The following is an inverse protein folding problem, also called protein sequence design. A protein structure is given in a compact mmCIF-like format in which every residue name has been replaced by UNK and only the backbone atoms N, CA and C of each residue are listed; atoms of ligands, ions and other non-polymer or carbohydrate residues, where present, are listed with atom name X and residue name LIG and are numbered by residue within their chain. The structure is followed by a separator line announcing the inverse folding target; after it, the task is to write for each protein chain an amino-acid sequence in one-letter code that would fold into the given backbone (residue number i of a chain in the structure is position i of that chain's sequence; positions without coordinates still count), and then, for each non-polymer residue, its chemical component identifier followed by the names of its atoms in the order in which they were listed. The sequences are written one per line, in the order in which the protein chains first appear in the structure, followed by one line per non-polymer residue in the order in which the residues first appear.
data_IF_310067416627
#
_entry.id   IF_310067416627
#
_cell.length_a   1.000
_cell.length_b   1.000
_cell.length_c   1.000
_cell.angle_alpha   90.00
_cell.angle_beta   90.00
_cell.angle_gamma   90.00
#
_symmetry.space_group_name_H-M   'P 1'
#
loop_
_entity.id
_entity.type
_entity.pdbx_description
1 polymer ?
#
# COMPACT_ATOMS: atom_id res chain seq x y z
N UNK A 1 35.89 10.75 46.92
CA UNK A 1 34.35 10.54 47.72
C UNK A 1 33.85 9.71 46.73
N UNK A 2 33.59 8.14 47.22
CA UNK A 2 33.26 7.12 45.97
C UNK A 2 32.54 6.21 46.71
N UNK A 3 31.24 6.04 46.97
CA UNK A 3 30.65 4.61 47.79
C UNK A 3 30.51 3.61 47.05
N UNK A 4 30.60 2.38 47.21
CA UNK A 4 30.75 1.37 46.69
C UNK A 4 29.59 0.43 47.96
N UNK A 5 28.95 -0.82 47.04
CA UNK A 5 28.55 -1.94 47.71
C UNK A 5 26.94 -1.65 48.01
N UNK A 6 25.51 -2.76 48.44
CA UNK A 6 25.82 -4.26 48.33
C UNK A 6 24.26 -5.06 47.39
N UNK A 7 24.85 -6.33 47.18
CA UNK A 7 23.93 -6.87 46.46
C UNK A 7 23.47 -7.63 47.36
N UNK A 8 21.91 -8.89 46.20
CA UNK A 8 21.65 -9.98 47.19
C UNK A 8 20.33 -9.99 47.61
N UNK A 9 19.27 -11.35 47.45
CA UNK A 9 19.43 -12.43 47.06
C UNK A 9 17.89 -12.25 46.10
N UNK A 10 18.06 -13.50 45.93
CA UNK A 10 16.73 -14.30 44.78
C UNK A 10 15.78 -14.90 45.71
N UNK A 11 14.39 -15.61 45.38
CA UNK A 11 13.37 -16.58 45.89
C UNK A 11 11.93 -16.35 45.37
N UNK A 12 11.57 -17.42 45.00
CA UNK A 12 11.17 -18.53 44.81
C UNK A 12 10.18 -19.22 43.86
N UNK A 13 10.42 -20.68 43.85
CA UNK A 13 9.48 -22.05 42.82
C UNK A 13 8.23 -21.67 43.21
N UNK A 14 7.34 -22.12 42.28
CA UNK A 14 5.85 -22.68 42.52
C UNK A 14 5.58 -23.81 41.33
N UNK A 15 5.72 -25.27 41.62
CA UNK A 15 5.06 -25.78 40.82
C UNK A 15 3.90 -25.89 40.90
N UNK A 16 3.11 -26.20 39.47
CA UNK A 16 2.13 -27.72 39.57
C UNK A 16 1.72 -28.16 39.07
N UNK A 17 1.40 -29.60 39.04
CA UNK A 17 1.13 -30.97 38.11
C UNK A 17 -0.02 -31.36 37.84
N UNK A 18 -0.49 -32.15 37.01
CA UNK A 18 -0.80 -32.86 36.79
C UNK A 18 -2.32 -33.55 35.16
N UNK A 19 -2.03 -34.74 34.66
CA UNK A 19 -3.02 -35.44 34.08
C UNK A 19 -3.46 -34.40 32.75
N UNK A 20 -3.93 -35.23 31.47
CA UNK A 20 -3.80 -36.47 31.44
C UNK A 20 -4.88 -36.72 30.91
N UNK A 21 -5.57 -37.44 29.55
CA UNK A 21 -6.04 -38.29 28.71
C UNK A 21 -6.12 -38.17 27.09
N UNK A 22 -5.48 -39.53 26.62
CA UNK A 22 -6.10 -39.75 25.11
C UNK A 22 -7.62 -39.36 24.64
N UNK A 23 -7.40 -39.20 23.61
CA UNK A 23 -8.94 -39.54 22.50
C UNK A 23 -8.79 -39.42 21.28
N UNK A 24 -8.03 -40.20 20.00
CA UNK A 24 -8.21 -40.17 18.94
C UNK A 24 -9.41 -40.47 18.35
N UNK A 25 -10.42 -39.87 17.63
CA UNK A 25 -11.67 -40.64 16.69
C UNK A 25 -11.37 -39.59 15.53
N UNK A 26 -11.33 -40.38 14.57
CA UNK A 26 -11.36 -39.85 12.98
C UNK A 26 -13.08 -40.60 12.75
N UNK A 27 -13.51 -38.90 12.38
CA UNK A 27 -15.19 -39.74 11.86
C UNK A 27 -15.42 -38.70 10.28
N UNK A 28 -15.00 -39.58 9.32
CA UNK A 28 -15.61 -38.83 7.67
C UNK A 28 -15.84 -39.70 6.89
N UNK A 29 -17.30 -40.22 7.03
CA UNK A 29 -17.74 -41.03 5.37
C UNK A 29 -18.39 -40.42 4.54
N UNK A 30 -18.57 -40.71 3.45
CA UNK A 30 -19.50 -41.24 2.36
C UNK A 30 -20.32 -39.54 1.70
N UNK A 31 -19.03 -39.70 0.19
CA UNK A 31 -20.28 -39.99 -0.63
C UNK A 31 -21.87 -39.14 -1.31
N UNK A 32 -22.47 -37.86 -2.14
CA UNK A 32 -23.12 -38.03 -2.95
C UNK A 32 -23.20 -36.62 -3.84
N UNK A 33 -23.48 -37.34 -5.10
CA UNK A 33 -23.24 -36.79 -6.42
C UNK A 33 -24.54 -35.95 -6.73
N UNK A 34 -24.95 -34.57 -6.80
CA UNK A 34 -25.77 -34.53 -8.24
C UNK A 34 -25.62 -33.24 -9.15
N UNK A 35 -25.89 -32.97 -10.61
CA UNK A 35 -25.46 -31.95 -10.61
C UNK A 35 -27.02 -30.85 -10.61
N UNK A 36 -27.08 -30.21 -10.79
CA UNK A 36 -27.87 -29.21 -11.40
C UNK A 36 -27.91 -27.98 -12.28
N UNK A 37 -27.73 -28.28 -13.69
CA UNK A 37 -27.74 -27.47 -14.67
C UNK A 37 -29.09 -26.18 -14.66
N UNK A 38 -29.21 -25.25 -14.96
CA UNK A 38 -29.99 -23.60 -15.51
C UNK A 38 -28.86 -22.59 -14.51
N UNK A 39 -28.94 -21.41 -15.65
CA UNK A 39 -29.65 -21.06 -17.16
C UNK A 39 -28.96 -19.69 -17.09
N UNK A 40 -28.75 -19.19 -18.09
CA UNK A 40 -29.01 -18.12 -18.75
C UNK A 40 -29.31 -17.08 -18.15
N UNK A 41 -28.85 -15.47 -17.75
CA UNK A 41 -29.37 -14.52 -17.25
C UNK A 41 -28.99 -13.54 -16.88
N UNK A 42 -28.88 -12.28 -17.38
CA UNK A 42 -27.86 -11.56 -16.99
C UNK A 42 -27.03 -10.23 -17.16
N UNK A 43 -27.01 -9.75 -18.33
CA UNK A 43 -26.63 -8.80 -18.49
C UNK A 43 -26.95 -7.36 -17.98
N UNK A 44 -26.16 -6.96 -17.04
CA UNK A 44 -26.96 -6.16 -15.67
C UNK A 44 -25.72 -5.26 -14.79
N UNK A 45 -24.05 -6.03 -15.30
CA UNK A 45 -23.30 -5.66 -14.24
C UNK A 45 -22.11 -4.75 -14.81
N UNK A 46 -22.07 -4.40 -15.76
CA UNK A 46 -21.08 -3.80 -16.13
C UNK A 46 -21.32 -2.10 -15.88
N UNK A 47 -22.40 -2.10 -15.87
CA UNK A 47 -23.18 -0.32 -15.50
C UNK A 47 -22.98 -0.06 -14.18
N UNK A 48 -22.10 -0.38 -12.89
CA UNK A 48 -22.34 -0.38 -12.10
C UNK A 48 -20.96 0.39 -11.04
N UNK A 49 -19.80 0.09 -12.18
CA UNK A 49 -18.21 0.39 -11.83
C UNK A 49 -17.85 1.15 -12.59
N UNK A 50 -18.56 1.73 -13.77
CA UNK A 50 -17.71 2.92 -14.36
C UNK A 50 -17.63 4.16 -13.43
N UNK A 51 -16.10 4.36 -13.46
CA UNK A 51 -16.01 5.44 -12.93
C UNK A 51 -15.66 6.85 -13.50
N UNK A 52 -15.87 6.96 -14.64
CA UNK A 52 -15.31 7.77 -15.34
C UNK A 52 -16.47 7.48 -16.86
N UNK A 53 -17.28 8.47 -17.05
CA UNK A 53 -18.85 8.10 -18.23
C UNK A 53 -17.81 8.97 -19.48
N UNK A 54 -18.12 8.56 -20.78
CA UNK A 54 -17.93 8.81 -21.96
C UNK A 54 -18.55 10.06 -22.17
N UNK A 55 -19.07 10.56 -21.41
CA UNK A 55 -19.52 12.19 -21.58
C UNK A 55 -18.89 13.55 -20.41
N UNK A 56 -18.50 12.76 -19.55
CA UNK A 56 -17.29 13.65 -18.87
C UNK A 56 -16.33 13.68 -19.13
N UNK A 57 -15.71 12.19 -19.85
CA UNK A 57 -14.52 12.49 -21.28
C UNK A 57 -14.53 14.14 -21.64
N UNK A 58 -15.70 13.22 -22.60
CA UNK A 58 -15.71 14.54 -23.17
C UNK A 58 -15.96 15.86 -22.74
N UNK A 59 -16.34 16.33 -22.08
CA UNK A 59 -16.19 17.40 -21.25
C UNK A 59 -15.12 17.97 -20.64
N UNK A 60 -14.28 17.15 -20.18
CA UNK A 60 -12.54 16.83 -19.49
C UNK A 60 -12.14 17.48 -20.83
N UNK A 61 -11.85 16.51 -22.21
CA UNK A 61 -11.08 17.13 -23.22
C UNK A 61 -11.67 18.53 -23.65
N UNK A 62 -12.62 18.93 -23.95
CA UNK A 62 -12.87 20.39 -24.03
C UNK A 62 -12.93 21.60 -23.22
N UNK A 63 -12.42 20.94 -21.73
CA UNK A 63 -12.04 21.90 -21.02
C UNK A 63 -10.68 22.40 -21.18
N UNK A 64 -9.73 21.07 -21.53
CA UNK A 64 -8.27 21.68 -22.09
C UNK A 64 -8.11 21.87 -23.61
N UNK A 65 -8.63 21.65 -24.74
CA UNK A 65 -8.92 21.82 -25.76
C UNK A 65 -10.56 21.89 -26.50
N UNK A 66 -11.17 22.57 -26.60
CA UNK A 66 -12.49 23.05 -27.69
C UNK A 66 -12.53 22.49 -28.55
N UNK A 67 -11.36 22.48 -29.01
CA UNK A 67 -11.29 22.03 -30.54
C UNK A 67 -10.81 20.70 -31.64
N UNK A 68 -10.59 20.21 -30.22
CA UNK A 68 -10.21 18.43 -30.45
C UNK A 68 -11.18 17.55 -30.21
N UNK A 69 -11.60 17.09 -31.19
CA UNK A 69 -12.47 15.66 -31.18
C UNK A 69 -11.93 14.24 -31.28
N UNK A 70 -12.11 13.52 -29.80
CA UNK A 70 -11.54 12.21 -30.00
C UNK A 70 -12.45 11.17 -31.07
N UNK A 71 -11.58 10.38 -31.20
CA UNK A 71 -12.23 8.55 -32.44
C UNK A 71 -12.82 7.61 -31.01
N UNK A 72 -13.82 7.43 -31.43
CA UNK A 72 -14.48 6.13 -30.51
C UNK A 72 -13.55 5.46 -29.38
N UNK A 73 -12.66 4.53 -30.56
CA UNK A 73 -11.69 3.72 -30.40
C UNK A 73 -10.90 4.40 -29.15
N UNK A 74 -10.36 6.05 -29.30
CA UNK A 74 -9.37 6.46 -28.08
C UNK A 74 -10.06 7.06 -26.57
N UNK A 75 -11.19 7.24 -27.19
CA UNK A 75 -12.22 7.78 -25.66
C UNK A 75 -12.37 6.22 -24.82
N UNK A 76 -12.48 4.71 -25.44
CA UNK A 76 -11.93 3.36 -24.73
C UNK A 76 -11.15 3.20 -24.17
N UNK A 77 -10.08 3.86 -25.04
CA UNK A 77 -8.56 3.54 -24.31
C UNK A 77 -8.34 4.33 -23.04
N UNK A 78 -8.75 5.54 -23.26
CA UNK A 78 -8.75 6.40 -22.30
C UNK A 78 -9.28 6.41 -21.00
N UNK A 79 -10.98 5.25 -21.34
CA UNK A 79 -11.44 4.78 -19.86
C UNK A 79 -10.95 4.27 -19.35
N UNK A 80 -9.94 2.59 -20.37
CA UNK A 80 -9.82 1.97 -19.82
C UNK A 80 -8.44 1.88 -19.01
N UNK A 81 -7.56 3.06 -19.30
CA UNK A 81 -6.90 3.71 -18.67
C UNK A 81 -7.26 4.14 -17.50
N UNK A 82 -7.89 5.45 -17.50
CA UNK A 82 -8.48 5.44 -16.01
C UNK A 82 -9.43 4.63 -14.82
N UNK A 83 -9.83 3.46 -15.34
CA UNK A 83 -10.00 2.67 -14.69
C UNK A 83 -8.81 2.12 -13.64
N UNK A 84 -8.10 1.32 -14.73
CA UNK A 84 -6.63 0.46 -14.55
C UNK A 84 -6.00 1.61 -13.67
N UNK A 85 -6.00 2.78 -13.90
CA UNK A 85 -5.09 3.91 -12.79
C UNK A 85 -6.07 3.74 -11.53
N UNK A 86 -7.16 3.96 -11.47
CA UNK A 86 -8.26 3.62 -10.19
C UNK A 86 -7.76 2.36 -9.27
N UNK A 87 -7.70 1.10 -9.89
CA UNK A 87 -7.63 0.06 -9.43
C UNK A 87 -6.21 0.11 -9.44
N UNK A 88 -4.99 0.33 -9.99
CA UNK A 88 -3.66 0.23 -9.37
C UNK A 88 -3.42 1.23 -8.47
N UNK A 89 -4.20 2.60 -8.16
CA UNK A 89 -4.06 3.83 -7.12
C UNK A 89 -4.64 2.70 -5.36
N UNK A 90 -5.86 2.42 -5.79
CA UNK A 90 -6.19 1.80 -4.27
C UNK A 90 -5.65 0.77 -4.18
N UNK A 91 -4.79 0.00 -4.85
CA UNK A 91 -4.39 -1.41 -4.70
C UNK A 91 -2.83 -1.43 -3.81
N UNK A 92 -2.49 -0.31 -4.57
CA UNK A 92 -1.02 0.60 -3.65
C UNK A 92 -1.53 1.09 -2.15
N UNK A 93 -2.79 2.05 -2.09
CA UNK A 93 -3.13 2.55 -0.84
C UNK A 93 -3.81 1.60 0.37
N UNK A 94 -3.90 0.56 -0.35
CA UNK A 94 -4.58 -0.83 0.96
C UNK A 94 -3.43 -1.25 1.07
N UNK A 95 -2.12 -1.19 0.48
CA UNK A 95 -0.54 -2.17 0.99
C UNK A 95 -0.34 -1.24 1.89
N UNK A 96 -0.30 0.49 1.57
CA UNK A 96 0.06 0.87 2.25
C UNK A 96 -0.26 1.37 3.71
N UNK A 97 -2.03 1.34 3.80
CA UNK A 97 -2.59 0.87 5.14
C UNK A 97 -2.25 -0.14 5.99
N UNK A 98 -2.18 -1.04 5.16
CA UNK A 98 -1.39 -2.67 5.62
C UNK A 98 -0.37 -2.87 6.35
N UNK A 99 0.77 -1.67 5.38
CA UNK A 99 2.44 -1.41 5.73
C UNK A 99 2.32 -0.65 7.20
N UNK A 100 1.19 0.05 7.26
CA UNK A 100 1.22 0.65 8.83
C UNK A 100 0.66 0.24 9.79
N UNK A 101 -0.07 -1.21 9.64
CA UNK A 101 -1.06 -2.37 10.05
C UNK A 101 -2.48 -1.46 10.74
N UNK A 102 -2.87 -0.77 9.74
CA UNK A 102 -4.11 0.12 9.65
C UNK A 102 -4.97 -1.13 8.98
N UNK A 103 -6.05 -1.09 9.77
CA UNK A 103 -7.34 -2.33 8.56
C UNK A 103 -8.06 -1.15 7.58
N UNK A 104 -8.23 0.02 7.72
CA UNK A 104 -9.01 1.32 6.94
C UNK A 104 -7.55 1.75 6.42
N UNK A 105 -8.12 2.45 5.09
CA UNK A 105 -7.39 3.10 3.96
C UNK A 105 -7.77 4.53 4.61
N UNK A 106 -6.14 5.42 4.52
CA UNK A 106 -6.58 6.86 5.07
C UNK A 106 -5.82 7.81 3.69
N UNK A 107 -6.30 8.80 3.66
CA UNK A 107 -6.17 9.66 2.45
C UNK A 107 -4.77 9.89 2.61
N UNK A 108 -4.08 9.73 3.62
CA UNK A 108 -2.14 10.18 3.46
C UNK A 108 -1.73 8.98 2.37
N UNK A 109 -2.75 7.66 2.30
CA UNK A 109 -2.23 6.69 1.79
C UNK A 109 -2.44 6.61 0.15
N UNK A 110 -3.27 7.11 -0.24
CA UNK A 110 -3.37 7.67 -1.74
C UNK A 110 -2.58 8.31 -2.18
N UNK A 111 -2.49 9.47 -1.13
CA UNK A 111 -1.73 10.58 -1.11
C UNK A 111 -0.31 10.38 -1.71
N UNK A 112 -0.08 9.58 -0.90
CA UNK A 112 1.88 9.17 -1.16
C UNK A 112 2.08 8.32 -2.15
N UNK A 113 1.18 7.60 -2.41
CA UNK A 113 1.09 6.63 -4.10
C UNK A 113 1.47 7.83 -5.23
N UNK A 114 0.18 8.63 -5.25
CA UNK A 114 0.41 9.86 -6.07
C UNK A 114 1.39 10.74 -5.89
N UNK A 115 2.02 11.27 -5.20
CA UNK A 115 3.34 12.40 -5.09
C UNK A 115 4.35 10.86 -5.39
N UNK A 116 4.74 10.09 -5.57
CA UNK A 116 5.58 9.26 -5.67
C UNK A 116 6.12 8.32 -6.68
N UNK A 117 5.01 8.04 -7.06
CA UNK A 117 4.86 7.26 -8.26
C UNK A 117 4.18 8.24 -9.26
N UNK A 118 3.41 8.96 -9.42
CA UNK A 118 2.55 9.62 -10.29
C UNK A 118 3.49 10.99 -10.43
N UNK A 119 4.14 11.36 -9.35
CA UNK A 119 4.44 12.58 -9.23
C UNK A 119 3.48 13.95 -9.15
N UNK A 120 2.22 13.42 -8.71
CA UNK A 120 1.17 14.23 -8.79
C UNK A 120 0.89 15.39 -7.57
N UNK A 121 0.47 16.12 -6.97
CA UNK A 121 0.60 17.30 -5.73
C UNK A 121 -0.61 17.59 -5.98
N UNK A 122 -1.31 17.02 -4.62
CA UNK A 122 -2.88 17.55 -4.66
C UNK A 122 -3.19 18.83 -3.98
N UNK A 123 -3.41 19.83 -3.90
CA UNK A 123 -3.18 21.22 -2.94
C UNK A 123 -4.65 20.98 -2.21
N UNK A 124 -4.00 21.07 -1.04
CA UNK A 124 -5.24 21.20 0.41
C UNK A 124 -5.50 19.77 0.88
N UNK A 125 -4.85 19.01 0.48
CA UNK A 125 -4.66 17.74 1.04
C UNK A 125 -3.24 16.91 1.85
N UNK A 126 -2.91 16.43 2.68
CA UNK A 126 -2.15 16.14 4.00
C UNK A 126 -0.79 17.56 4.16
N UNK A 127 -1.49 18.49 4.73
CA UNK A 127 -0.94 19.15 4.84
C UNK A 127 0.01 19.00 6.60
N UNK A 128 0.06 17.67 6.71
CA UNK A 128 0.47 17.42 7.80
C UNK A 128 1.81 16.10 7.15
N UNK A 129 2.83 16.79 7.96
CA UNK A 129 4.30 15.98 8.03
C UNK A 129 4.98 15.24 6.92
N UNK A 130 4.72 15.86 5.58
CA UNK A 130 6.07 15.60 4.53
C UNK A 130 6.73 17.14 4.44
N UNK A 131 7.33 17.55 5.19
CA UNK A 131 8.56 18.42 4.83
C UNK A 131 9.28 18.57 6.92
N UNK A 132 10.01 17.15 6.55
CA UNK A 132 11.68 17.35 6.95
C UNK A 132 12.50 16.55 5.94
N UNK A 133 12.86 17.13 4.46
CA UNK A 133 13.54 16.13 3.77
C UNK A 133 14.76 16.67 4.71
N UNK A 134 15.16 15.74 6.04
CA UNK A 134 16.42 15.77 6.58
C UNK A 134 17.21 14.60 5.57
N UNK A 135 17.92 15.86 5.06
CA UNK A 135 19.55 15.17 4.18
C UNK A 135 19.85 14.10 5.06
N UNK A 136 19.71 12.60 4.47
CA UNK A 136 19.71 11.17 4.48
C UNK A 136 21.05 11.58 5.77
N UNK A 137 21.58 11.67 7.15
CA UNK A 137 22.50 11.74 7.86
C UNK A 137 23.68 10.90 7.11
N UNK A 138 24.82 11.97 6.45
CA UNK A 138 25.91 11.11 5.67
C UNK A 138 26.23 10.12 6.36
N UNK A 139 26.46 8.65 6.63
CA UNK A 139 26.99 7.60 7.20
C UNK A 139 28.79 8.39 7.34
N UNK A 140 28.86 7.52 8.57
CA UNK A 140 30.62 7.89 8.86
C UNK A 140 31.77 7.28 7.59
N UNK A 141 31.13 5.96 7.11
CA UNK A 141 31.96 5.52 6.03
C UNK A 141 32.05 6.55 4.53
N UNK A 142 31.00 7.08 4.01
CA UNK A 142 30.45 8.06 3.43
C UNK A 142 31.26 9.17 3.60
N UNK A 143 31.57 9.70 4.40
CA UNK A 143 32.35 11.03 5.30
C UNK A 143 33.71 10.76 4.51
N UNK A 144 34.39 9.49 4.98
CA UNK A 144 35.66 9.06 4.68
C UNK A 144 35.81 8.62 3.24
N UNK A 145 34.95 7.79 2.56
CA UNK A 145 35.35 8.40 1.09
C UNK A 145 35.07 9.44 0.61
N UNK A 146 34.61 10.61 0.83
CA UNK A 146 34.48 11.80 0.68
C UNK A 146 36.15 12.70 0.90
N UNK A 147 36.29 12.52 1.76
CA UNK A 147 37.68 13.08 2.28
C UNK A 147 38.98 12.19 1.25
N UNK A 148 38.67 11.17 0.73
CA UNK A 148 39.96 10.41 0.27
C UNK A 148 39.92 11.14 -1.08
N UNK A 149 39.00 11.23 -1.12
CA UNK A 149 38.78 11.22 -2.61
C UNK A 149 38.98 13.02 -2.95
N UNK A 150 38.58 13.68 -2.33
CA UNK A 150 38.93 15.33 -1.91
C UNK A 150 40.92 15.32 -2.02
N UNK A 151 41.02 14.68 -1.10
CA UNK A 151 42.65 14.44 -1.18
C UNK A 151 43.20 14.07 -2.34
N UNK A 152 43.01 12.90 -3.26
CA UNK A 152 43.37 12.46 -3.90
C UNK A 152 43.15 13.33 -5.75
N UNK A 153 42.27 14.37 -5.70
CA UNK A 153 41.92 16.07 -6.53
C UNK A 153 42.98 17.00 -6.42
N UNK A 154 43.09 16.71 -4.64
CA UNK A 154 43.93 17.98 -4.48
C UNK A 154 45.46 17.83 -5.08
N UNK A 155 46.11 16.21 -4.91
CA UNK A 155 47.06 16.04 -4.86
C UNK A 155 47.86 15.81 -6.89
N UNK A 156 46.75 16.56 -7.84
CA UNK A 156 47.03 16.68 -9.32
C UNK A 156 46.34 17.98 -9.24
#
# INVERSE_FOLDING_TARGET
MASPSQSSPATAVTANAVGGSSGTKVSTGGSSSAGTTSSSGGSGTDSATQLLTKPRLQELVREIDPTEQLDEEVEELLLQIADDFVENTVNAACLLAKHRKVPKVEVRDVQLHLERNWNMWIPGFGTDELRPYKRATVTEAHKQRLALIRKAIKKY
#
